data_IF_627691014242
#
_entry.id   IF_627691014242
#
_cell.length_a   1.000
_cell.length_b   1.000
_cell.length_c   1.000
_cell.angle_alpha   90.00
_cell.angle_beta   90.00
_cell.angle_gamma   90.00
#
_symmetry.space_group_name_H-M   'P 1'
#
loop_
_entity.id
_entity.type
_entity.pdbx_description
1 polymer ?
#
# COMPACT_ATOMS: atom_id res chain seq x y z
N UNK A 1 -5.33 -22.59 -20.25
CA UNK A 1 -5.73 -23.66 -19.06
C UNK A 1 -5.30 -22.45 -17.92
N UNK A 2 -5.98 -22.20 -17.56
CA UNK A 2 -5.48 -21.26 -16.30
C UNK A 2 -5.22 -22.37 -15.08
N UNK A 3 -4.57 -22.34 -15.03
CA UNK A 3 -3.67 -22.77 -13.37
C UNK A 3 -3.99 -22.58 -12.19
N UNK A 4 -4.97 -21.15 -12.08
CA UNK A 4 -5.26 -20.59 -10.66
C UNK A 4 -5.76 -21.56 -9.78
N UNK A 5 -6.78 -22.72 -10.14
CA UNK A 5 -7.42 -23.17 -9.58
C UNK A 5 -7.05 -23.72 -7.97
N UNK A 6 -5.73 -23.82 -7.47
CA UNK A 6 -5.42 -24.19 -6.29
C UNK A 6 -4.56 -23.15 -5.78
N UNK A 7 -4.58 -21.83 -6.12
CA UNK A 7 -4.20 -20.64 -5.27
C UNK A 7 -5.29 -19.74 -4.51
N UNK A 8 -5.13 -19.86 -3.57
CA UNK A 8 -6.33 -18.56 -2.46
C UNK A 8 -6.41 -17.47 -3.07
N UNK A 9 -7.67 -17.26 -3.15
CA UNK A 9 -7.85 -15.49 -3.05
C UNK A 9 -7.79 -14.80 -1.93
N UNK A 10 -7.26 -13.47 -2.42
CA UNK A 10 -7.14 -12.51 -0.44
C UNK A 10 -8.20 -11.62 -1.06
N UNK A 11 -9.10 -11.51 0.00
CA UNK A 11 -10.20 -10.38 -0.41
C UNK A 11 -9.22 -9.27 -0.81
N UNK A 12 -9.54 -8.15 -1.12
CA UNK A 12 -9.16 -6.84 -1.89
C UNK A 12 -7.59 -6.64 -2.20
N UNK A 13 -7.45 -7.88 -2.97
CA UNK A 13 -5.87 -8.14 -3.44
C UNK A 13 -6.86 -8.36 -5.43
N UNK A 14 -5.61 -8.26 -6.13
CA UNK A 14 -6.06 -8.07 -7.77
C UNK A 14 -6.16 -9.64 -7.93
N UNK A 15 -6.64 -10.31 -9.02
CA UNK A 15 -6.53 -11.90 -9.61
C UNK A 15 -4.70 -11.75 -9.83
N UNK A 16 -5.05 -13.06 -10.12
CA UNK A 16 -3.36 -13.44 -9.77
C UNK A 16 -2.79 -13.07 -11.63
N UNK A 17 -3.65 -12.58 -12.66
CA UNK A 17 -3.08 -12.37 -13.34
C UNK A 17 -2.69 -10.60 -13.98
N UNK A 18 -2.97 -9.60 -12.67
CA UNK A 18 -2.61 -8.41 -12.65
C UNK A 18 -1.75 -8.28 -11.66
N UNK A 19 -0.85 -7.53 -12.32
CA UNK A 19 0.05 -7.01 -11.14
C UNK A 19 -0.04 -6.39 -9.80
N UNK A 20 -0.08 -7.07 -8.61
CA UNK A 20 -0.25 -6.15 -7.79
C UNK A 20 0.35 -4.76 -7.08
N UNK A 21 -0.28 -3.82 -7.12
CA UNK A 21 0.76 -2.39 -6.66
C UNK A 21 0.52 -2.27 -4.77
N UNK A 22 2.36 -2.19 -4.73
CA UNK A 22 2.13 -1.70 -3.41
C UNK A 22 2.42 -0.12 -3.09
N UNK A 23 1.49 0.61 -1.96
CA UNK A 23 1.69 1.73 -1.82
C UNK A 23 2.78 1.55 -0.74
N UNK A 24 3.55 2.82 -0.25
CA UNK A 24 4.29 2.68 1.22
C UNK A 24 4.29 3.97 1.77
N UNK A 25 4.33 3.57 2.76
CA UNK A 25 4.02 4.94 3.85
C UNK A 25 4.95 4.68 4.82
N UNK A 26 6.26 5.05 4.85
CA UNK A 26 7.76 5.15 5.49
C UNK A 26 7.54 5.87 6.82
N UNK A 27 6.96 5.31 7.94
CA UNK A 27 6.81 6.25 9.16
C UNK A 27 7.71 6.27 10.22
N UNK A 28 8.72 7.07 9.91
CA UNK A 28 9.84 7.24 11.16
C UNK A 28 10.31 8.24 11.19
N UNK A 29 11.01 8.22 12.99
CA UNK A 29 11.14 9.70 12.79
C UNK A 29 12.95 10.16 12.69
N UNK A 30 13.08 9.48 11.68
CA UNK A 30 14.99 9.58 11.42
C UNK A 30 14.88 9.47 10.01
N UNK A 31 14.02 10.54 9.45
CA UNK A 31 14.25 10.51 7.59
C UNK A 31 15.11 12.25 8.18
N UNK A 32 15.95 11.73 7.27
CA UNK A 32 17.17 12.93 7.55
C UNK A 32 16.87 14.06 6.64
N UNK A 33 15.67 14.35 6.01
CA UNK A 33 15.50 15.15 5.03
C UNK A 33 13.73 16.12 5.12
N UNK A 34 13.26 15.87 6.57
CA UNK A 34 12.05 16.43 6.27
C UNK A 34 12.06 17.08 8.05
N UNK A 35 12.90 16.89 8.80
CA UNK A 35 12.75 17.77 10.20
C UNK A 35 11.34 17.53 11.02
N UNK A 36 11.42 16.06 11.20
CA UNK A 36 10.69 15.70 11.77
C UNK A 36 9.01 15.97 11.83
N UNK A 37 8.17 16.07 10.57
CA UNK A 37 6.77 16.73 10.13
C UNK A 37 6.19 16.09 10.23
N UNK A 38 6.78 14.62 10.02
CA UNK A 38 5.78 13.06 9.37
C UNK A 38 5.43 12.19 10.56
N UNK A 39 5.66 12.81 11.52
CA UNK A 39 5.49 11.63 12.62
C UNK A 39 3.64 11.63 13.09
N UNK A 40 3.19 12.52 12.14
CA UNK A 40 1.79 12.69 12.32
C UNK A 40 0.79 11.59 12.16
N UNK A 41 0.60 10.53 12.80
CA UNK A 41 0.13 9.10 12.30
C UNK A 41 -1.18 9.49 12.00
N UNK A 42 -2.10 10.67 12.01
CA UNK A 42 -3.31 11.37 11.14
C UNK A 42 -2.61 11.65 9.77
N UNK A 43 -1.63 12.01 9.50
CA UNK A 43 -0.84 12.34 8.16
C UNK A 43 -0.38 11.17 7.41
N UNK A 44 -0.10 10.02 8.12
CA UNK A 44 0.17 8.92 7.39
C UNK A 44 -0.79 8.21 7.37
N UNK A 45 -1.59 7.50 7.76
CA UNK A 45 -3.29 7.68 7.82
C UNK A 45 -3.75 8.09 6.32
N UNK A 46 -3.78 9.60 6.36
CA UNK A 46 -4.22 10.08 4.96
C UNK A 46 -3.70 9.76 3.73
N UNK A 47 -2.36 9.50 3.70
CA UNK A 47 -1.45 9.40 2.90
C UNK A 47 -1.48 8.16 2.17
N UNK A 48 -1.72 7.33 3.14
CA UNK A 48 -2.25 5.77 2.66
C UNK A 48 -3.41 5.38 2.58
N UNK A 49 -4.56 6.58 2.65
CA UNK A 49 -5.61 6.17 1.70
C UNK A 49 -5.64 7.45 0.40
N UNK A 50 -4.84 7.90 0.42
CA UNK A 50 -4.56 9.23 -1.08
C UNK A 50 -3.98 7.90 -1.65
N UNK A 51 -3.25 7.11 -0.99
CA UNK A 51 -2.52 5.94 -2.03
C UNK A 51 -3.27 4.85 -2.85
N UNK A 52 -4.59 4.45 -2.03
CA UNK A 52 -5.62 4.09 -2.59
C UNK A 52 -6.36 4.13 -3.48
N UNK A 53 -6.64 5.82 -3.39
CA UNK A 53 -7.24 6.15 -4.26
C UNK A 53 -6.70 6.43 -5.79
N UNK A 54 -5.37 6.76 -5.38
CA UNK A 54 -4.65 6.30 -6.83
C UNK A 54 -4.14 5.16 -7.38
N UNK A 55 -4.76 4.09 -6.86
CA UNK A 55 -4.64 2.72 -6.97
C UNK A 55 -3.80 1.81 -6.76
N UNK A 56 -3.51 1.83 -5.51
CA UNK A 56 -2.66 0.88 -5.28
C UNK A 56 -4.02 -0.13 -4.59
N UNK A 57 -3.23 -1.32 -4.37
CA UNK A 57 -4.07 -2.57 -3.97
C UNK A 57 -3.75 -2.71 -2.59
N UNK A 58 -3.00 -2.18 -1.67
CA UNK A 58 -2.24 -2.48 -0.48
C UNK A 58 -1.40 -1.30 -0.47
N UNK A 59 -1.13 -1.10 0.77
CA UNK A 59 -0.50 0.35 1.94
C UNK A 59 -0.16 -0.52 3.02
#
# INVERSE_FOLDING_TARGET
>A
MNNHSGRGRVTGLPAWDRCAVMGVVNVTPDSFSDGGRWFDTTNAVKHGLDLVTEGADLV
#
